data_IF_151935141409
#
_entry.id   IF_151935141409
#
_cell.length_a   1.000
_cell.length_b   1.000
_cell.length_c   1.000
_cell.angle_alpha   90.00
_cell.angle_beta   90.00
_cell.angle_gamma   90.00
#
_symmetry.space_group_name_H-M   'P 1'
#
loop_
_entity.id
_entity.type
_entity.pdbx_description
1 polymer ?
#
# COMPACT_ATOMS: atom_id res chain seq x y z
N UNK A 1 -28.77 -2.90 10.09
CA UNK A 1 -28.53 -3.98 9.54
C UNK A 1 -26.70 -3.73 10.10
N UNK A 2 -26.11 -4.48 11.49
CA UNK A 2 -24.85 -4.97 11.34
C UNK A 2 -25.05 -6.07 10.64
N UNK A 3 -23.70 -6.38 9.05
CA UNK A 3 -22.97 -7.50 9.28
C UNK A 3 -21.76 -8.22 9.58
N UNK A 4 -22.23 -8.84 10.57
CA UNK A 4 -20.88 -9.15 10.95
C UNK A 4 -20.29 -10.81 10.47
N UNK A 5 -18.87 -10.42 10.36
CA UNK A 5 -18.14 -11.71 9.46
C UNK A 5 -16.93 -11.37 8.85
N UNK A 6 -16.23 -11.81 8.76
CA UNK A 6 -14.94 -11.94 8.01
C UNK A 6 -15.30 -11.81 6.81
N UNK A 7 -14.79 -11.17 5.64
CA UNK A 7 -15.18 -10.84 3.98
C UNK A 7 -13.47 -11.90 3.76
N UNK A 8 -14.21 -12.65 2.44
CA UNK A 8 -13.24 -13.63 2.29
C UNK A 8 -12.88 -12.51 1.13
N UNK A 9 -11.67 -12.17 0.60
CA UNK A 9 -11.31 -12.21 -1.15
C UNK A 9 -11.52 -12.99 -1.73
N UNK A 10 -12.03 -13.53 -2.75
CA UNK A 10 -12.10 -14.35 -3.80
C UNK A 10 -11.31 -14.01 -5.12
N UNK A 11 -10.21 -14.73 -5.56
CA UNK A 11 -9.34 -14.27 -6.56
C UNK A 11 -8.23 -14.56 -5.94
N UNK A 12 -7.28 -13.65 -6.92
CA UNK A 12 -5.62 -13.33 -6.17
C UNK A 12 -5.89 -11.79 -5.50
N UNK A 13 -5.35 -12.09 -4.04
CA UNK A 13 -5.32 -11.19 -3.22
C UNK A 13 -3.99 -10.14 -3.52
N UNK A 14 -3.01 -10.54 -4.16
CA UNK A 14 -2.00 -10.21 -5.05
C UNK A 14 -1.58 -9.41 -6.38
N UNK A 15 -1.66 -8.21 -6.31
CA UNK A 15 -1.45 -7.06 -7.66
C UNK A 15 0.24 -6.98 -8.09
N UNK A 16 1.38 -7.82 -8.21
CA UNK A 16 2.50 -7.39 -8.11
C UNK A 16 2.88 -7.50 -7.00
N UNK A 17 3.93 -6.65 -6.90
CA UNK A 17 4.23 -6.44 -5.01
C UNK A 17 3.61 -6.10 -4.10
N UNK A 18 1.96 -5.71 -4.50
CA UNK A 18 1.31 -5.12 -3.45
C UNK A 18 0.12 -5.78 -2.88
N UNK A 19 -0.48 -6.03 -2.02
CA UNK A 19 -1.38 -7.13 -1.26
C UNK A 19 -2.59 -6.15 -0.89
N UNK A 20 -3.57 -7.11 -0.75
CA UNK A 20 -5.03 -6.62 -0.65
C UNK A 20 -5.31 -6.63 1.10
N UNK A 21 -5.00 -5.83 1.86
CA UNK A 21 -5.47 -6.23 3.66
C UNK A 21 -6.76 -5.44 3.71
N UNK A 22 -7.77 -6.05 3.94
CA UNK A 22 -9.02 -6.24 5.02
C UNK A 22 -8.82 -5.09 6.44
N UNK A 23 -8.78 -3.63 6.23
CA UNK A 23 -9.04 -3.36 8.19
C UNK A 23 -10.78 -3.29 7.90
N UNK A 24 -11.18 -3.80 9.55
CA UNK A 24 -12.28 -4.02 9.91
C UNK A 24 -12.65 -2.74 10.64
N UNK A 25 -13.87 -2.47 10.67
CA UNK A 25 -13.95 -1.08 12.22
C UNK A 25 -15.41 -1.48 12.77
N UNK A 26 -15.85 -1.80 13.36
CA UNK A 26 -17.07 -1.52 14.23
C UNK A 26 -18.56 -0.64 13.26
N UNK A 27 -17.85 -0.09 12.09
CA UNK A 27 -19.04 0.05 11.38
C UNK A 27 -19.10 -0.42 9.92
N UNK A 28 -17.53 -0.51 9.44
CA UNK A 28 -16.92 -0.55 8.10
C UNK A 28 -15.90 -1.16 8.02
N UNK A 29 -15.73 -1.87 6.22
CA UNK A 29 -14.47 -2.40 6.31
C UNK A 29 -14.01 -1.44 4.88
N UNK A 30 -12.30 -1.40 4.83
CA UNK A 30 -12.18 -0.72 3.87
C UNK A 30 -10.86 -1.95 3.16
N UNK A 31 -10.67 -1.76 2.28
CA UNK A 31 -9.61 -2.47 1.75
C UNK A 31 -8.18 -1.71 1.01
N UNK A 32 -6.75 -1.88 1.78
CA UNK A 32 -6.07 -1.25 1.34
C UNK A 32 -5.20 -2.38 0.38
N UNK A 33 -3.77 -1.68 -0.19
CA UNK A 33 -3.12 -2.06 -1.33
C UNK A 33 -2.49 -1.47 -1.06
N UNK A 34 -1.20 -2.16 -0.35
CA UNK A 34 -0.19 -2.09 0.22
C UNK A 34 1.20 -3.06 0.21
N UNK A 35 1.83 -2.57 -0.20
CA UNK A 35 4.08 -3.15 -0.06
C UNK A 35 3.49 -4.80 1.38
N UNK A 36 3.98 -5.70 1.12
CA UNK A 36 4.18 -7.00 2.52
C UNK A 36 5.39 -6.14 2.54
N UNK A 37 4.94 -5.96 4.30
CA UNK A 37 6.50 -5.15 5.25
C UNK A 37 5.47 -3.77 5.50
N UNK A 38 4.45 -3.31 5.05
CA UNK A 38 4.02 -1.71 5.21
C UNK A 38 3.13 -2.50 6.35
N UNK A 39 3.24 -2.19 7.33
CA UNK A 39 2.44 -2.05 8.76
C UNK A 39 1.39 -0.70 8.88
N UNK A 40 2.08 0.26 8.64
CA UNK A 40 1.41 1.75 8.88
C UNK A 40 0.42 1.74 7.65
N UNK A 41 0.31 1.15 6.87
CA UNK A 41 -0.31 1.51 5.85
C UNK A 41 -0.54 2.68 5.36
N UNK A 42 0.76 3.25 4.95
CA UNK A 42 0.91 4.33 4.62
C UNK A 42 1.89 4.58 3.00
N UNK A 43 2.11 2.97 2.70
CA UNK A 43 2.50 2.84 1.18
C UNK A 43 3.25 2.66 1.17
N UNK A 44 4.56 3.13 2.11
CA UNK A 44 5.85 2.97 2.21
C UNK A 44 6.19 1.50 3.51
N UNK A 45 7.73 1.02 3.16
CA UNK A 45 8.06 -0.10 3.71
C UNK A 45 9.92 0.66 4.65
N UNK A 46 8.98 0.76 5.74
CA UNK A 46 10.84 1.92 6.42
C UNK A 46 10.85 1.31 7.67
N UNK A 47 11.52 1.66 8.72
CA UNK A 47 11.96 1.69 9.86
C UNK A 47 11.05 1.44 10.92
N UNK A 48 9.95 2.51 10.59
CA UNK A 48 8.80 2.37 11.25
C UNK A 48 7.87 0.80 11.20
N UNK A 49 7.54 0.65 9.91
CA UNK A 49 7.03 -0.90 10.17
C UNK A 49 7.90 -1.47 10.65
N UNK A 50 9.43 -1.80 10.47
CA UNK A 50 10.12 -2.95 10.82
C UNK A 50 10.03 -2.44 12.63
N UNK A 51 10.03 -1.23 13.42
CA UNK A 51 9.63 -0.93 14.85
C UNK A 51 8.38 -1.82 15.22
N UNK A 52 7.46 -1.99 14.86
CA UNK A 52 5.83 -2.24 14.71
C UNK A 52 6.20 -4.34 14.96
N UNK A 53 6.81 -4.92 13.80
CA UNK A 53 7.03 -6.08 13.69
C UNK A 53 7.97 -6.50 15.12
N UNK A 54 9.10 -5.77 15.39
CA UNK A 54 10.35 -6.10 16.36
C UNK A 54 9.20 -6.05 17.79
N UNK A 55 8.26 -5.04 18.24
CA UNK A 55 7.70 -4.90 19.29
C UNK A 55 6.66 -6.07 19.42
N UNK A 56 6.15 -6.93 18.23
CA UNK A 56 5.14 -7.42 18.42
C UNK A 56 5.41 -8.63 17.87
N UNK A 57 7.11 -9.16 18.11
CA UNK A 57 7.44 -10.34 17.46
C UNK A 57 7.25 -11.46 18.53
N UNK A 58 6.76 -12.53 18.19
CA UNK A 58 5.96 -13.92 18.86
C UNK A 58 4.88 -13.52 19.25
N UNK A 59 3.78 -12.51 19.17
CA UNK A 59 2.60 -12.19 19.39
C UNK A 59 1.97 -13.57 18.47
N UNK A 60 0.48 -13.10 18.58
CA UNK A 60 -0.38 -14.76 18.97
C UNK A 60 -1.38 -13.77 18.54
N UNK A 61 -2.62 -14.20 17.59
CA UNK A 61 -3.56 -13.78 17.07
C UNK A 61 -3.67 -12.16 16.33
N UNK A 62 -2.25 -12.10 15.91
CA UNK A 62 -1.55 -11.03 15.30
C UNK A 62 -2.36 -10.46 14.17
N UNK A 63 -2.59 -9.06 13.71
CA UNK A 63 -3.26 -8.47 12.66
C UNK A 63 -2.19 -8.43 11.34
N UNK A 64 -2.55 -8.42 10.34
CA UNK A 64 -1.62 -7.18 9.82
C UNK A 64 -0.37 -5.69 10.26
N UNK A 65 -1.38 -4.94 10.30
CA UNK A 65 -0.95 -3.76 11.29
C UNK A 65 -0.32 -4.35 12.72
N UNK A 66 -0.42 -5.56 13.24
CA UNK A 66 0.66 -5.68 13.94
C UNK A 66 2.32 -6.02 13.96
N UNK A 67 2.06 -6.15 12.35
CA UNK A 67 3.02 -7.30 12.19
C UNK A 67 2.66 -8.36 11.04
N UNK A 68 1.72 -9.46 11.14
CA UNK A 68 1.60 -10.48 10.42
C UNK A 68 1.20 -10.30 8.95
N UNK A 69 2.45 -10.29 8.11
CA UNK A 69 2.21 -9.54 6.92
C UNK A 69 2.16 -11.18 6.27
N UNK A 70 2.17 -12.15 6.53
CA UNK A 70 1.70 -13.94 6.27
C UNK A 70 0.41 -13.96 6.28
N UNK A 71 -0.02 -13.55 7.57
CA UNK A 71 -1.59 -13.64 7.28
C UNK A 71 -1.83 -15.26 8.73
N UNK A 72 -0.73 -15.84 9.03
CA UNK A 72 -1.24 -16.86 9.75
C UNK A 72 -1.50 -16.81 11.23
N UNK A 73 -1.87 -15.44 11.62
CA UNK A 73 -1.93 -14.85 13.20
C UNK A 73 -1.01 -14.98 14.14
N UNK A 74 0.08 -14.76 13.35
CA UNK A 74 1.71 -15.07 14.30
C UNK A 74 2.49 -13.88 13.88
N UNK A 75 3.17 -12.93 14.75
CA UNK A 75 4.38 -12.26 13.95
C UNK A 75 5.89 -13.06 13.99
N UNK A 76 6.43 -13.37 13.20
CA UNK A 76 7.36 -14.31 13.27
C UNK A 76 8.80 -13.90 12.01
N UNK A 77 9.48 -14.46 12.26
CA UNK A 77 10.26 -13.97 11.20
C UNK A 77 10.51 -14.82 10.22
N UNK A 78 9.43 -14.81 9.55
CA UNK A 78 8.56 -14.69 8.15
C UNK A 78 8.33 -13.61 7.95
N UNK A 79 7.49 -13.17 8.81
CA UNK A 79 7.08 -11.45 8.51
C UNK A 79 7.78 -10.70 8.61
N UNK A 80 8.97 -10.90 9.06
CA UNK A 80 10.23 -9.80 9.23
C UNK A 80 10.91 -9.73 7.74
N UNK A 81 11.00 -11.00 7.29
CA UNK A 81 11.90 -11.42 6.23
C UNK A 81 11.11 -10.97 5.03
N UNK A 82 9.75 -11.19 5.16
CA UNK A 82 8.68 -10.27 4.09
C UNK A 82 9.15 -8.72 4.18
N UNK A 83 9.08 -7.95 4.80
CA UNK A 83 9.66 -6.92 5.42
C UNK A 83 11.28 -6.39 4.74
N UNK A 84 11.55 -7.01 5.04
CA UNK A 84 13.19 -6.97 4.29
C UNK A 84 13.34 -7.16 2.93
N UNK A 85 12.31 -7.56 2.34
CA UNK A 85 12.47 -7.92 1.00
C UNK A 85 11.90 -6.52 0.43
N UNK A 86 11.29 -5.98 1.12
CA UNK A 86 10.02 -4.87 0.57
C UNK A 86 10.80 -3.35 1.16
N UNK A 87 12.06 -3.73 1.56
CA UNK A 87 12.31 -2.78 2.55
C UNK A 87 12.66 -1.16 1.22
N UNK A 88 12.28 -0.15 1.59
CA UNK A 88 12.35 0.96 0.84
C UNK A 88 11.29 1.10 0.08
N UNK A 89 10.56 0.46 -0.60
CA UNK A 89 9.14 -0.08 -1.55
C UNK A 89 8.74 1.10 -0.97
N UNK A 90 7.99 2.02 -2.49
CA UNK A 90 7.26 3.06 -2.26
C UNK A 90 6.40 3.48 -3.27
N UNK A 91 5.19 4.26 -3.11
CA UNK A 91 4.27 4.14 -4.53
C UNK A 91 5.29 5.01 -5.97
N UNK A 92 5.44 4.33 -7.02
CA UNK A 92 5.58 4.59 -8.08
C UNK A 92 5.35 6.18 -8.59
N UNK A 93 5.89 6.99 -8.52
CA UNK A 93 5.46 8.21 -9.57
C UNK A 93 4.66 7.66 -10.97
N UNK A 94 3.79 7.63 -11.08
CA UNK A 94 2.65 8.10 -12.28
C UNK A 94 3.04 9.13 -12.89
N UNK A 95 4.30 8.97 -13.97
CA UNK A 95 4.54 10.32 -14.52
C UNK A 95 3.50 10.95 -15.16
N UNK A 96 3.29 12.06 -15.12
CA UNK A 96 2.43 13.05 -15.47
C UNK A 96 1.56 13.26 -16.79
N UNK A 97 1.07 13.03 -17.38
CA UNK A 97 0.26 12.96 -18.69
C UNK A 97 1.26 14.52 -19.52
N UNK A 98 1.73 14.31 -20.43
CA UNK A 98 2.69 15.24 -21.21
C UNK A 98 1.65 16.40 -21.53
N UNK A 99 0.82 16.37 -21.04
CA UNK A 99 -0.96 17.30 -21.43
C UNK A 99 -0.32 18.95 -21.05
N UNK A 100 0.12 19.12 -20.15
CA UNK A 100 0.92 20.41 -19.74
C UNK A 100 1.75 20.92 -20.75
N UNK A 101 2.96 20.35 -21.37
CA UNK A 101 3.52 20.26 -22.39
C UNK A 101 3.27 20.64 -23.57
N UNK A 102 2.57 20.30 -24.03
CA UNK A 102 1.13 19.97 -25.36
C UNK A 102 0.78 21.24 -25.16
N UNK A 103 0.28 21.92 -23.89
CA UNK A 103 -0.93 22.73 -24.09
C UNK A 103 0.19 24.08 -23.83
N UNK A 104 1.51 23.79 -23.15
CA UNK A 104 2.22 25.42 -23.26
C UNK A 104 2.30 25.48 -24.53
N UNK A 105 3.35 24.32 -25.24
CA UNK A 105 3.73 24.21 -26.76
C UNK A 105 2.34 24.54 -27.75
N UNK A 106 1.30 24.30 -27.71
CA UNK A 106 0.25 24.94 -28.13
C UNK A 106 -0.13 26.12 -27.82
N UNK A 107 0.07 27.01 -26.98
CA UNK A 107 -0.35 28.22 -26.30
C UNK A 107 0.92 28.96 -26.61
N UNK A 108 1.80 28.82 -27.09
CA UNK A 108 2.92 29.40 -27.92
C UNK A 108 3.11 29.77 -29.40
N UNK A 109 2.40 28.07 -29.80
CA UNK A 109 1.95 28.53 -31.24
C UNK A 109 1.14 29.12 -31.49
N UNK A 110 0.11 29.33 -30.82
CA UNK A 110 -1.45 30.53 -30.87
C UNK A 110 -0.44 31.35 -30.81
N UNK A 111 -0.01 32.01 -29.51
CA UNK A 111 0.49 33.10 -29.43
C UNK A 111 1.68 34.20 -30.69
N UNK A 112 2.44 33.22 -31.04
CA UNK A 112 3.49 33.13 -31.80
C UNK A 112 2.44 33.77 -33.56
N UNK A 113 0.81 32.82 -33.84
CA UNK A 113 0.10 33.13 -35.06
C UNK A 113 -0.45 34.62 -34.45
N UNK A 114 -0.56 35.28 -33.74
CA UNK A 114 -1.21 36.20 -33.12
C UNK A 114 -0.34 37.62 -33.11
N UNK A 115 0.92 37.46 -33.08
CA UNK A 115 1.86 38.62 -33.33
C UNK A 115 2.32 39.07 -34.81
N UNK A 116 2.14 38.56 -35.69
CA UNK A 116 2.35 38.19 -36.95
C UNK A 116 1.18 38.44 -37.53
#
# INVERSE_FOLDING_TARGET
>A
DSRQGTFQITGPDSFGDLRLVPQYTATGLTIHTVFPGDATLDGVVDDVDLQIVQQNLGMSDATWTEGDFTGNGQVGLRDAFLLAQHYGATPTSVPEPGSLILLGLGGLLLMRRRAA
#
